data_IF_449120077311
#
_entry.id   IF_449120077311
#
_cell.length_a   1.000
_cell.length_b   1.000
_cell.length_c   1.000
_cell.angle_alpha   90.00
_cell.angle_beta   90.00
_cell.angle_gamma   90.00
#
_symmetry.space_group_name_H-M   'P 1'
#
loop_
_entity.id
_entity.type
_entity.pdbx_description
1 polymer ?
#
# COMPACT_ATOMS: atom_id res chain seq x y z
N UNK A 1 -5.78 -1.24 7.56
CA UNK A 1 -5.40 -1.79 6.24
C UNK A 1 -4.23 -2.24 5.60
N UNK A 2 -4.77 -3.04 4.81
CA UNK A 2 -3.37 -3.69 4.77
C UNK A 2 -2.55 -4.82 5.16
N UNK A 3 -3.56 -5.90 5.90
CA UNK A 3 -3.12 -7.15 6.52
C UNK A 3 -3.24 -8.37 5.29
N UNK A 4 -3.47 -8.31 4.75
CA UNK A 4 -3.74 -9.00 3.58
C UNK A 4 -5.29 -10.09 4.18
N UNK A 5 -6.28 -8.79 4.48
CA UNK A 5 -7.01 -9.00 5.14
C UNK A 5 -8.98 -8.60 4.40
N UNK A 6 -9.84 -9.50 4.26
CA UNK A 6 -10.82 -8.88 3.75
C UNK A 6 -11.86 -8.21 4.80
N UNK A 7 -12.18 -6.66 4.90
CA UNK A 7 -13.32 -6.49 5.16
C UNK A 7 -14.12 -6.33 4.92
N UNK A 8 -15.48 -7.59 5.71
CA UNK A 8 -17.03 -7.97 5.37
C UNK A 8 -17.62 -7.20 6.32
N UNK A 9 -18.57 -6.29 6.11
CA UNK A 9 -19.40 -4.98 6.65
C UNK A 9 -20.71 -5.75 6.44
N UNK A 10 -21.35 -6.37 7.53
CA UNK A 10 -22.72 -6.40 7.68
C UNK A 10 -23.52 -5.21 7.70
N UNK A 11 -24.50 -4.85 6.91
CA UNK A 11 -25.14 -3.53 6.73
C UNK A 11 -26.93 -4.11 6.81
N UNK A 12 -27.43 -4.66 8.13
CA UNK A 12 -28.32 -5.94 7.93
C UNK A 12 -30.06 -4.11 7.74
N UNK A 13 -30.84 -4.78 6.75
CA UNK A 13 -31.72 -3.66 6.88
C UNK A 13 -32.50 -3.43 7.76
N UNK A 14 -33.37 -2.78 7.61
CA UNK A 14 -33.86 -1.87 8.77
C UNK A 14 -35.64 -2.45 8.87
N UNK A 15 -36.60 -2.10 9.58
CA UNK A 15 -38.15 -2.77 9.26
C UNK A 15 -38.70 -2.27 8.45
N UNK A 16 -37.87 -0.82 7.14
CA UNK A 16 -38.46 -0.58 5.98
C UNK A 16 -37.86 -1.05 4.92
N UNK A 17 -36.98 -1.81 5.33
CA UNK A 17 -36.11 -2.88 4.12
C UNK A 17 -35.13 -1.83 3.32
N UNK A 18 -34.59 -0.77 4.17
CA UNK A 18 -33.67 -0.02 3.42
C UNK A 18 -32.64 -0.40 4.65
N UNK A 19 -31.20 0.68 4.20
CA UNK A 19 -30.29 0.78 4.93
C UNK A 19 -30.08 1.93 5.91
N UNK A 20 -30.35 2.07 7.38
CA UNK A 20 -30.37 2.70 7.97
C UNK A 20 -29.92 4.31 8.20
N UNK A 21 -30.27 4.92 8.11
CA UNK A 21 -29.53 6.29 7.61
C UNK A 21 -28.29 7.38 8.82
N UNK A 22 -28.15 6.50 9.69
CA UNK A 22 -27.39 6.66 10.58
C UNK A 22 -26.25 5.71 10.08
N UNK A 23 -26.31 4.45 9.16
CA UNK A 23 -25.40 3.60 8.71
C UNK A 23 -24.77 4.34 7.38
N UNK A 24 -25.72 5.01 6.68
CA UNK A 24 -25.24 5.08 5.12
C UNK A 24 -24.81 6.77 5.86
N UNK A 25 -24.74 7.84 6.64
CA UNK A 25 -23.94 8.66 7.26
C UNK A 25 -22.85 8.10 7.37
N UNK A 26 -22.09 7.08 8.66
CA UNK A 26 -20.93 6.33 8.57
C UNK A 26 -20.32 5.78 7.63
N UNK A 27 -20.95 5.29 7.00
CA UNK A 27 -20.27 4.73 5.30
C UNK A 27 -19.61 5.84 4.45
N UNK A 28 -20.54 6.93 4.65
CA UNK A 28 -20.10 8.21 3.89
C UNK A 28 -19.10 8.86 4.20
N UNK A 29 -19.11 9.23 5.74
CA UNK A 29 -17.98 9.44 6.79
C UNK A 29 -16.78 9.39 6.47
N UNK A 30 -16.68 7.63 6.16
CA UNK A 30 -15.56 6.93 6.04
C UNK A 30 -14.88 6.82 5.30
N UNK A 31 -15.44 6.86 4.33
CA UNK A 31 -15.24 6.92 2.94
C UNK A 31 -14.62 8.45 2.42
N UNK A 32 -15.26 9.49 3.01
CA UNK A 32 -14.63 10.48 3.33
C UNK A 32 -13.29 10.91 4.07
N UNK A 33 -12.91 10.00 4.96
CA UNK A 33 -11.99 9.96 5.80
C UNK A 33 -10.60 9.20 4.99
N UNK A 34 -11.21 8.21 4.80
CA UNK A 34 -10.64 6.92 3.56
C UNK A 34 -9.82 8.29 2.36
N UNK A 35 -10.69 8.76 1.11
CA UNK A 35 -9.98 9.66 0.51
C UNK A 35 -9.52 10.52 0.57
N UNK A 36 -9.47 11.54 1.43
CA UNK A 36 -8.68 12.86 2.14
C UNK A 36 -7.88 12.36 2.56
N UNK A 37 -7.24 11.10 3.65
CA UNK A 37 -6.28 10.61 3.82
C UNK A 37 -5.21 9.20 3.27
N UNK A 38 -5.76 9.47 1.91
CA UNK A 38 -4.85 8.29 0.91
C UNK A 38 -5.03 8.98 -0.40
N UNK A 39 -5.52 9.89 -0.40
CA UNK A 39 -5.60 10.30 -1.89
C UNK A 39 -5.17 10.88 -3.02
N UNK A 40 -3.77 11.24 -2.47
CA UNK A 40 -2.47 11.13 -2.85
C UNK A 40 -1.42 10.55 -2.47
N UNK A 41 -0.90 9.48 -3.82
CA UNK A 41 0.54 8.70 -3.38
C UNK A 41 1.47 9.65 -4.23
N UNK A 42 2.14 10.03 -3.30
CA UNK A 42 3.76 11.19 -3.14
C UNK A 42 4.84 10.40 -3.88
N UNK A 43 4.70 8.68 -3.47
CA UNK A 43 5.55 7.88 -3.83
C UNK A 43 5.44 7.55 -5.73
N UNK A 44 4.58 7.53 -6.13
CA UNK A 44 3.55 6.99 -7.37
C UNK A 44 4.58 7.73 -8.44
N UNK A 45 5.12 6.95 -9.39
CA UNK A 45 6.10 6.97 -10.42
C UNK A 45 7.69 7.55 -9.99
N UNK A 46 7.71 7.82 -8.93
CA UNK A 46 8.71 8.81 -8.37
C UNK A 46 9.87 7.68 -8.63
N UNK A 47 11.08 7.60 -8.64
CA UNK A 47 12.74 6.72 -8.89
C UNK A 47 12.60 5.99 -7.49
N UNK A 48 12.76 4.61 -7.77
CA UNK A 48 13.15 3.68 -7.09
C UNK A 48 14.39 2.96 -7.63
N UNK A 49 14.73 2.38 -6.14
CA UNK A 49 16.28 1.77 -6.38
C UNK A 49 16.33 0.92 -4.88
N UNK A 50 17.05 -0.33 -5.35
CA UNK A 50 17.32 -1.39 -4.35
C UNK A 50 18.45 -1.65 -3.92
N UNK A 51 18.97 -2.65 -2.68
CA UNK A 51 20.08 -3.13 -3.12
C UNK A 51 20.18 -4.36 -3.62
N UNK A 52 19.25 -5.17 -4.09
CA UNK A 52 19.18 -6.55 -4.75
C UNK A 52 17.42 -6.72 -5.32
N UNK A 53 17.41 -7.27 -6.35
CA UNK A 53 16.33 -7.66 -7.22
C UNK A 53 15.94 -8.57 -8.23
N UNK A 54 15.04 -9.54 -8.00
CA UNK A 54 15.64 -11.10 -8.21
C UNK A 54 15.51 -11.16 -9.60
N UNK A 55 17.30 -11.83 -9.63
CA UNK A 55 17.92 -12.53 -11.08
C UNK A 55 17.97 -11.13 -11.71
N UNK A 56 18.00 -9.98 -11.32
CA UNK A 56 17.97 -8.56 -12.01
C UNK A 56 17.00 -8.71 -13.18
N UNK A 57 15.85 -8.95 -13.10
CA UNK A 57 14.34 -9.11 -14.21
C UNK A 57 13.89 -8.01 -13.73
N UNK A 58 13.42 -7.11 -15.02
CA UNK A 58 12.06 -6.17 -15.19
C UNK A 58 11.15 -6.32 -14.03
N UNK A 59 11.10 -7.99 -14.38
CA UNK A 59 9.42 -7.82 -13.86
C UNK A 59 9.78 -7.76 -11.93
N UNK A 60 10.49 -7.83 -11.48
CA UNK A 60 10.99 -7.53 -9.92
C UNK A 60 11.73 -6.50 -10.00
N UNK A 61 11.46 -5.55 -10.81
CA UNK A 61 12.43 -4.43 -10.41
C UNK A 61 11.86 -3.45 -9.34
N UNK A 62 12.60 -2.69 -8.75
CA UNK A 62 12.17 -1.60 -8.00
C UNK A 62 10.84 -0.69 -8.40
N UNK A 63 11.47 0.00 -9.09
CA UNK A 63 10.24 0.90 -9.83
C UNK A 63 8.55 0.27 -9.90
N UNK A 64 8.31 -1.18 -9.83
CA UNK A 64 7.50 -1.83 -10.04
C UNK A 64 6.57 -1.75 -8.75
N UNK A 65 7.49 -1.38 -7.32
CA UNK A 65 6.46 -1.09 -6.37
C UNK A 65 6.05 0.56 -6.06
N UNK A 66 6.27 0.99 -6.91
CA UNK A 66 5.36 2.75 -7.34
C UNK A 66 5.17 2.96 -8.37
N UNK A 67 4.50 1.46 -9.30
CA UNK A 67 3.72 2.00 -10.72
C UNK A 67 2.01 2.15 -10.46
N UNK A 68 1.90 1.68 -9.52
CA UNK A 68 0.28 1.80 -8.99
C UNK A 68 -0.70 0.34 -9.44
N UNK A 69 -0.07 -0.55 -10.38
CA UNK A 69 -0.58 -1.89 -10.71
C UNK A 69 -0.05 -2.62 -9.33
N UNK A 70 -1.72 -2.97 -8.38
CA UNK A 70 -1.39 -4.23 -7.68
C UNK A 70 -0.75 -5.59 -8.10
N UNK A 71 -0.34 -6.01 -9.30
CA UNK A 71 -0.20 -7.04 -10.06
C UNK A 71 1.56 -7.22 -10.35
N UNK A 72 1.88 -5.79 -10.26
CA UNK A 72 3.43 -5.56 -10.28
C UNK A 72 3.97 -5.74 -8.78
N UNK A 73 5.38 -5.84 -8.62
CA UNK A 73 5.98 -5.92 -7.38
C UNK A 73 7.68 -5.84 -7.61
N UNK A 74 8.05 -5.35 -6.35
CA UNK A 74 9.28 -5.40 -6.50
C UNK A 74 9.44 -7.10 -5.22
N UNK A 75 11.02 -7.80 -5.87
CA UNK A 75 11.35 -8.68 -4.78
C UNK A 75 13.04 -8.84 -4.79
N UNK A 76 13.28 -9.87 -4.16
CA UNK A 76 14.71 -9.45 -4.02
C UNK A 76 14.84 -11.26 -4.34
N UNK A 77 16.03 -11.56 -4.94
CA UNK A 77 16.76 -12.95 -4.59
C UNK A 77 16.40 -13.49 -3.11
N UNK A 78 16.45 -14.89 -3.09
CA UNK A 78 16.27 -15.50 -1.84
C UNK A 78 17.90 -15.42 -0.78
N UNK A 79 17.29 -15.29 0.23
CA UNK A 79 18.71 -15.12 0.98
C UNK A 79 19.65 -14.09 1.10
N UNK A 80 18.60 -13.07 0.61
CA UNK A 80 19.54 -11.47 0.48
C UNK A 80 18.40 -10.04 1.99
N UNK A 81 19.35 -10.36 2.80
CA UNK A 81 18.85 -9.83 4.01
C UNK A 81 20.35 -8.80 4.59
N UNK A 82 19.64 -7.65 5.12
CA UNK A 82 18.31 -6.72 5.06
C UNK A 82 18.19 -6.34 3.28
N UNK A 83 16.76 -6.86 2.44
CA UNK A 83 16.23 -6.20 1.57
C UNK A 83 15.86 -4.48 1.78
N UNK A 84 16.31 -3.65 0.84
CA UNK A 84 16.64 -2.30 1.14
C UNK A 84 16.25 -2.24 0.25
N UNK A 85 14.91 -0.89 -0.40
CA UNK A 85 14.27 -0.61 -1.75
C UNK A 85 14.58 1.36 -1.06
N UNK A 86 14.78 1.76 -2.00
CA UNK A 86 15.25 3.31 -1.72
C UNK A 86 14.17 4.32 -2.41
N UNK A 87 13.27 4.92 -2.23
CA UNK A 87 12.61 6.10 -3.09
C UNK A 87 12.93 7.57 -2.92
N UNK A 88 13.21 7.95 -3.74
CA UNK A 88 13.51 9.26 -4.08
C UNK A 88 12.41 10.43 -4.58
N UNK A 89 12.13 11.08 -3.78
CA UNK A 89 10.80 11.92 -3.80
C UNK A 89 11.03 13.02 -4.45
N UNK A 90 12.48 12.99 -4.99
CA UNK A 90 13.12 14.27 -5.83
C UNK A 90 13.01 15.90 -5.00
N UNK A 91 12.12 16.07 -3.74
CA UNK A 91 12.17 17.26 -3.76
C UNK A 91 11.43 17.20 -2.41
N UNK A 92 12.13 18.22 -0.95
CA UNK A 92 11.67 17.89 0.17
C UNK A 92 9.76 17.80 0.63
N UNK A 93 9.49 17.19 0.97
CA UNK A 93 7.78 16.09 1.06
C UNK A 93 7.47 16.18 2.15
N UNK A 94 6.43 16.69 2.12
CA UNK A 94 5.91 16.77 3.96
C UNK A 94 5.08 15.32 3.93
N UNK A 95 4.87 13.87 4.60
CA UNK A 95 4.14 13.40 4.42
C UNK A 95 3.77 12.55 6.05
N UNK A 96 2.71 11.95 6.03
CA UNK A 96 1.77 11.35 7.41
C UNK A 96 1.93 10.11 7.41
N UNK A 97 1.92 9.57 6.46
CA UNK A 97 1.67 8.45 6.49
C UNK A 97 2.47 7.95 5.16
N UNK A 98 2.33 6.03 5.71
CA UNK A 98 3.29 4.96 4.44
C UNK A 98 2.25 4.14 4.51
N UNK A 99 2.33 3.90 3.45
CA UNK A 99 1.75 2.26 2.82
C UNK A 99 2.44 1.50 2.38
N UNK A 100 2.37 -0.23 3.09
CA UNK A 100 3.00 -1.03 2.48
C UNK A 100 2.20 -1.87 2.43
N UNK A 101 2.26 -2.27 0.49
CA UNK A 101 1.23 -3.56 0.43
C UNK A 101 2.24 -4.39 0.21
N UNK A 102 1.91 -6.00 0.07
CA UNK A 102 2.18 -7.27 -0.60
C UNK A 102 1.41 -7.85 -1.56
N UNK A 103 2.12 -8.47 -2.46
CA UNK A 103 0.92 -8.97 -3.37
C UNK A 103 0.52 -10.07 -2.52
N UNK A 104 -1.42 -9.39 -2.73
CA UNK A 104 -1.65 -10.36 -2.02
C UNK A 104 -1.98 -12.14 -2.52
N UNK A 105 -1.55 -12.40 -3.78
CA UNK A 105 -1.38 -14.17 -3.81
C UNK A 105 -0.66 -14.63 -3.57
N UNK A 106 0.10 -14.16 -3.24
CA UNK A 106 1.66 -15.15 -2.94
C UNK A 106 2.08 -14.88 -1.22
N UNK A 107 0.85 -14.22 -0.66
CA UNK A 107 0.94 -14.36 0.78
C UNK A 107 1.65 -13.28 1.34
N UNK A 108 1.80 -13.05 2.68
CA UNK A 108 2.46 -12.75 3.90
C UNK A 108 4.10 -12.61 3.93
N UNK A 109 4.70 -12.01 3.76
CA UNK A 109 6.05 -12.60 3.36
C UNK A 109 7.07 -11.42 4.08
N UNK A 110 7.05 -10.39 4.23
CA UNK A 110 7.53 -9.52 5.16
C UNK A 110 6.88 -9.84 6.63
N UNK A 111 7.99 -10.05 7.30
CA UNK A 111 7.89 -10.36 9.11
C UNK A 111 8.22 -9.04 9.57
N UNK A 112 9.20 -8.23 9.56
CA UNK A 112 9.31 -6.54 10.26
C UNK A 112 9.74 -5.98 8.70
N UNK A 113 9.76 -4.45 9.00
CA UNK A 113 10.35 -3.19 8.20
C UNK A 113 10.87 -2.38 9.30
N UNK A 114 11.65 -1.67 8.49
CA UNK A 114 12.06 -0.48 9.38
C UNK A 114 12.17 1.04 7.97
N UNK A 115 11.76 2.35 8.59
CA UNK A 115 11.53 2.89 7.30
C UNK A 115 13.00 4.11 8.09
N UNK A 116 13.55 4.29 7.11
CA UNK A 116 14.67 5.38 7.43
C UNK A 116 14.42 6.69 6.60
N UNK A 117 14.36 7.90 7.06
CA UNK A 117 13.83 8.95 6.18
C UNK A 117 15.77 9.84 6.02
N UNK A 118 15.93 10.09 4.92
CA UNK A 118 17.55 10.30 4.48
C UNK A 118 16.87 12.47 4.06
N UNK A 119 17.19 13.28 4.83
CA UNK A 119 17.22 14.46 4.16
C UNK A 119 18.75 15.35 3.64
#
# INVERSE_FOLDING_TARGET
>A
MGRNALLLLNLPPDKRGIIHENDVKALTEFKAILNSSLSTDLAKGQKASANNYRSKHSKFAPQNSLDGDPRTYWATDDDIFPAILKIDLNENTIFDRIMIQEPIHLGQRVSRFEVDIMG
#
